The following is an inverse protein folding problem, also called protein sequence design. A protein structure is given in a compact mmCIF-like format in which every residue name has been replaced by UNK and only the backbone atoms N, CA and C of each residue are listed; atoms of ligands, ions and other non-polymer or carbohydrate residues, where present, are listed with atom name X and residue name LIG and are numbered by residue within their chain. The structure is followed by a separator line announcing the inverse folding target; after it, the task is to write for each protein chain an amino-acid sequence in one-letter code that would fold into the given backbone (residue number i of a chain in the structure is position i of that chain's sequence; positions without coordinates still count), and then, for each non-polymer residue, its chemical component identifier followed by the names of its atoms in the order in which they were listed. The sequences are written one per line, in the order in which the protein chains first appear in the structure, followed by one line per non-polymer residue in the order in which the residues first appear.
data_IF_688812325580
#
_entry.id   IF_688812325580
#
_cell.length_a   1.000
_cell.length_b   1.000
_cell.length_c   1.000
_cell.angle_alpha   90.00
_cell.angle_beta   90.00
_cell.angle_gamma   90.00
#
_symmetry.space_group_name_H-M   'P 1'
#
loop_
_entity.id
_entity.type
_entity.pdbx_description
1 polymer ?
#
# COMPACT_ATOMS: atom_id res chain seq x y z
N UNK A 1 11.23 -11.21 -32.34
CA UNK A 1 12.19 -10.50 -32.97
C UNK A 1 12.21 -8.97 -33.10
N UNK A 2 13.13 -8.24 -32.28
CA UNK A 2 13.31 -6.96 -32.44
C UNK A 2 13.96 -6.62 -33.79
N UNK A 3 13.24 -5.57 -34.30
CA UNK A 3 13.36 -5.02 -35.47
C UNK A 3 13.55 -3.54 -34.83
N UNK A 4 15.32 -3.09 -35.50
CA UNK A 4 15.67 -1.80 -34.86
C UNK A 4 15.47 -0.90 -36.28
N UNK A 5 14.65 0.03 -35.99
CA UNK A 5 14.38 0.93 -37.06
C UNK A 5 15.41 2.27 -36.49
N UNK A 6 16.47 2.58 -36.79
CA UNK A 6 17.48 3.74 -36.48
C UNK A 6 17.21 4.93 -37.16
N UNK A 7 16.63 5.68 -37.02
CA UNK A 7 16.35 6.97 -37.15
C UNK A 7 17.42 8.13 -37.00
N UNK A 8 18.40 8.29 -37.53
CA UNK A 8 20.03 8.86 -37.60
C UNK A 8 19.30 10.42 -38.04
N UNK A 9 18.89 10.95 -36.76
CA UNK A 9 18.67 12.52 -36.61
C UNK A 9 19.88 12.96 -36.74
N UNK A 10 20.87 13.51 -37.36
CA UNK A 10 22.19 14.52 -37.75
C UNK A 10 21.84 15.85 -37.43
N UNK A 11 21.74 16.23 -36.32
CA UNK A 11 22.55 17.95 -35.88
C UNK A 11 23.36 17.57 -35.09
N UNK A 12 24.69 18.84 -36.02
CA UNK A 12 25.95 18.93 -36.18
C UNK A 12 25.94 20.38 -34.60
N UNK A 13 27.31 19.87 -34.86
CA UNK A 13 28.48 20.94 -33.85
C UNK A 13 27.51 21.31 -32.54
N UNK A 14 27.99 20.44 -31.70
CA UNK A 14 28.98 20.91 -30.61
C UNK A 14 28.12 20.98 -29.13
N UNK A 15 27.25 20.17 -28.99
CA UNK A 15 27.05 19.46 -27.51
C UNK A 15 26.97 18.04 -27.84
N UNK A 16 28.01 17.03 -26.66
CA UNK A 16 27.76 15.60 -26.14
C UNK A 16 26.41 14.92 -26.71
N UNK A 17 27.01 13.82 -27.37
CA UNK A 17 25.46 13.04 -27.81
C UNK A 17 24.87 12.06 -26.53
N UNK A 18 24.38 12.79 -25.86
CA UNK A 18 23.61 11.97 -24.78
C UNK A 18 22.61 10.86 -25.53
N UNK A 19 23.20 9.75 -25.08
CA UNK A 19 21.99 8.36 -25.92
C UNK A 19 20.81 9.01 -24.58
N UNK A 20 19.91 9.63 -25.27
CA UNK A 20 18.60 9.45 -24.59
C UNK A 20 18.28 8.47 -24.74
N UNK A 21 17.67 7.77 -23.84
CA UNK A 21 16.95 6.25 -23.44
C UNK A 21 15.37 7.22 -23.60
N UNK A 22 15.05 7.17 -24.21
CA UNK A 22 13.55 7.04 -24.65
C UNK A 22 13.07 5.53 -24.09
N UNK A 23 13.48 4.87 -23.00
CA UNK A 23 12.31 4.10 -22.02
C UNK A 23 10.81 4.22 -22.93
N UNK A 24 10.78 3.51 -23.77
CA UNK A 24 9.64 3.38 -24.34
C UNK A 24 8.83 3.04 -23.17
N UNK A 25 7.56 3.87 -22.88
CA UNK A 25 6.98 3.49 -21.43
C UNK A 25 6.38 2.00 -21.59
N UNK A 26 6.90 1.09 -20.38
CA UNK A 26 6.72 -0.17 -20.33
C UNK A 26 5.53 -0.57 -21.23
N UNK A 27 5.32 -1.81 -22.06
CA UNK A 27 3.92 -2.06 -22.73
C UNK A 27 3.00 -2.01 -21.80
N UNK A 28 2.47 -1.56 -21.31
CA UNK A 28 1.12 -1.13 -21.00
C UNK A 28 0.33 -2.36 -21.61
N UNK A 29 0.13 -3.73 -21.52
CA UNK A 29 -0.79 -4.55 -22.28
C UNK A 29 -1.14 -5.96 -21.44
N UNK A 30 -1.24 -6.05 -19.93
CA UNK A 30 -1.47 -7.08 -19.06
C UNK A 30 -2.25 -6.02 -18.02
N UNK A 31 -3.12 -4.71 -18.09
CA UNK A 31 -3.31 -4.60 -16.69
C UNK A 31 -5.37 -4.45 -17.11
N UNK A 32 -5.90 -4.15 -17.61
CA UNK A 32 -7.48 -4.38 -17.53
C UNK A 32 -7.77 -5.72 -17.35
N UNK A 33 -6.97 -7.13 -17.49
CA UNK A 33 -7.72 -8.00 -17.26
C UNK A 33 -7.44 -8.52 -15.09
N UNK A 34 -6.08 -7.86 -15.00
CA UNK A 34 -5.52 -8.28 -13.77
C UNK A 34 -6.68 -7.14 -12.64
N UNK A 35 -6.51 -5.64 -13.07
CA UNK A 35 -7.05 -5.19 -12.00
C UNK A 35 -8.47 -5.47 -12.08
N UNK A 36 -9.48 -5.82 -13.53
CA UNK A 36 -10.73 -6.58 -12.76
C UNK A 36 -11.38 -7.64 -11.90
N UNK A 37 -10.05 -8.33 -11.79
CA UNK A 37 -10.07 -9.96 -11.07
C UNK A 37 -9.60 -9.34 -9.69
N UNK A 38 -8.83 -8.00 -9.61
CA UNK A 38 -8.58 -8.10 -8.07
C UNK A 38 -9.67 -6.96 -7.39
N UNK A 39 -10.39 -6.26 -8.34
CA UNK A 39 -11.58 -5.65 -7.61
C UNK A 39 -12.61 -6.90 -7.17
N UNK A 40 -12.58 -7.49 -8.26
CA UNK A 40 -13.75 -8.77 -7.69
C UNK A 40 -13.56 -9.45 -6.83
N UNK A 41 -12.26 -9.90 -6.20
CA UNK A 41 -11.58 -10.10 -5.31
C UNK A 41 -11.68 -9.21 -4.09
N UNK A 42 -11.64 -8.34 -4.06
CA UNK A 42 -12.10 -7.02 -2.75
C UNK A 42 -13.31 -6.80 -2.51
N UNK A 43 -13.80 -7.16 -3.74
CA UNK A 43 -15.72 -7.24 -3.30
C UNK A 43 -15.77 -8.17 -3.00
N UNK A 44 -15.46 -9.53 -2.91
CA UNK A 44 -15.89 -10.92 -2.77
C UNK A 44 -16.74 -10.93 -1.35
N UNK A 45 -17.69 -11.22 -0.90
CA UNK A 45 -17.96 -11.75 0.67
C UNK A 45 -17.79 -12.97 0.97
N UNK A 46 -17.05 -12.55 2.00
CA UNK A 46 -16.47 -14.17 2.87
C UNK A 46 -17.71 -14.49 3.69
N UNK A 47 -17.47 -15.92 4.45
CA UNK A 47 -18.47 -16.37 5.29
C UNK A 47 -17.87 -16.08 6.43
N UNK A 48 -18.83 -15.53 7.70
CA UNK A 48 -18.52 -15.20 9.02
C UNK A 48 -17.42 -15.31 9.29
N UNK A 49 -16.77 -16.20 9.56
CA UNK A 49 -15.90 -17.20 9.86
C UNK A 49 -14.16 -16.72 9.39
N UNK A 50 -14.53 -17.25 8.02
CA UNK A 50 -13.21 -16.43 7.55
C UNK A 50 -13.11 -14.68 7.45
N UNK A 51 -14.39 -14.16 7.29
CA UNK A 51 -13.91 -12.22 7.52
C UNK A 51 -13.35 -12.49 8.90
N UNK A 52 -13.75 -12.70 9.87
CA UNK A 52 -13.43 -12.76 11.09
C UNK A 52 -11.94 -12.93 11.23
N UNK A 53 -11.62 -13.79 10.48
CA UNK A 53 -9.92 -14.86 10.63
C UNK A 53 -9.56 -13.51 9.85
N UNK A 54 -9.51 -12.91 8.45
CA UNK A 54 -8.77 -11.77 8.35
C UNK A 54 -8.52 -10.50 8.95
N UNK A 55 -10.16 -9.87 9.20
CA UNK A 55 -9.75 -9.20 10.36
C UNK A 55 -9.00 -9.16 11.80
N UNK A 56 -8.59 -10.32 11.93
CA UNK A 56 -7.70 -10.78 13.71
C UNK A 56 -6.25 -10.55 12.80
N UNK A 57 -6.17 -11.44 11.48
CA UNK A 57 -4.62 -11.19 11.50
C UNK A 57 -4.56 -10.19 10.76
N UNK A 58 -4.59 -9.46 10.03
CA UNK A 58 -4.65 -7.88 9.39
C UNK A 58 -4.73 -7.03 10.76
N UNK A 59 -5.30 -6.93 12.15
CA UNK A 59 -4.96 -6.64 13.24
C UNK A 59 -3.78 -7.00 13.97
N UNK A 60 -3.59 -8.01 14.32
CA UNK A 60 -2.35 -8.70 14.84
C UNK A 60 -1.15 -7.87 13.76
N UNK A 61 -1.04 -7.83 12.44
CA UNK A 61 0.32 -7.05 11.57
C UNK A 61 0.30 -5.48 12.14
N UNK A 62 -1.13 -5.13 12.42
CA UNK A 62 -1.12 -3.65 12.68
C UNK A 62 -0.67 -3.84 14.13
N UNK A 63 -0.90 -4.91 14.86
CA UNK A 63 -0.18 -4.10 16.28
C UNK A 63 1.36 -4.50 15.77
N UNK A 64 2.06 -5.37 15.54
CA UNK A 64 3.82 -5.83 14.75
C UNK A 64 4.26 -4.23 14.28
N UNK A 65 3.30 -3.70 13.52
CA UNK A 65 4.03 -2.47 12.35
C UNK A 65 4.01 -1.24 13.21
N UNK A 66 2.90 -1.26 14.65
CA UNK A 66 2.83 -0.32 15.72
C UNK A 66 3.78 -0.60 16.75
N UNK A 67 4.47 -1.67 16.63
CA UNK A 67 5.34 -1.31 17.92
C UNK A 67 6.09 -0.88 18.82
N UNK A 68 6.26 0.60 18.02
CA UNK A 68 6.82 1.50 18.36
C UNK A 68 6.92 2.07 19.83
N UNK A 69 8.11 3.00 19.97
CA UNK A 69 8.34 3.84 21.06
C UNK A 69 7.51 3.73 22.67
N UNK A 70 7.51 4.46 23.34
CA UNK A 70 6.64 5.13 24.59
C UNK A 70 5.51 5.64 24.17
N UNK A 71 6.35 7.25 23.63
CA UNK A 71 5.57 8.45 23.27
C UNK A 71 4.67 8.91 22.30
N UNK A 72 4.86 7.89 21.15
CA UNK A 72 4.49 8.70 19.67
C UNK A 72 2.99 8.50 19.30
N UNK A 73 2.07 8.86 20.63
CA UNK A 73 0.92 8.91 19.82
C UNK A 73 -0.11 10.09 19.59
N UNK A 74 1.25 11.31 19.52
CA UNK A 74 0.90 12.98 19.42
C UNK A 74 1.57 13.46 20.27
N UNK A 75 0.89 14.21 21.30
CA UNK A 75 1.43 14.96 21.85
C UNK A 75 2.15 14.44 23.34
N UNK A 76 3.71 14.05 22.62
CA UNK A 76 4.41 13.44 23.72
C UNK A 76 4.90 14.40 25.09
N UNK A 77 4.42 15.61 24.64
CA UNK A 77 4.63 16.14 26.41
C UNK A 77 3.63 15.46 27.42
N UNK A 78 2.21 15.62 26.86
CA UNK A 78 1.53 15.20 27.95
C UNK A 78 1.34 14.06 28.14
N UNK A 79 1.70 12.89 27.24
CA UNK A 79 1.47 11.60 27.52
C UNK A 79 3.31 11.18 28.39
N UNK A 80 4.23 12.21 28.58
CA UNK A 80 5.26 11.93 29.42
C UNK A 80 4.57 12.69 31.12
N UNK A 81 4.05 13.51 31.00
CA UNK A 81 3.57 14.14 32.34
C UNK A 81 2.87 12.94 32.51
N UNK A 82 1.78 12.33 32.22
CA UNK A 82 0.74 11.68 32.65
C UNK A 82 1.04 10.13 32.80
N UNK A 83 2.41 9.86 32.18
CA UNK A 83 3.21 8.57 32.10
C UNK A 83 2.30 7.66 31.71
N UNK A 84 1.41 7.82 30.52
CA UNK A 84 0.18 7.55 29.68
C UNK A 84 1.70 6.48 28.06
N UNK A 85 1.54 5.24 27.96
CA UNK A 85 2.25 4.81 26.85
C UNK A 85 1.66 4.62 25.32
N UNK A 86 1.89 5.15 24.33
CA UNK A 86 1.56 4.97 23.18
C UNK A 86 1.42 3.10 22.87
N UNK A 87 2.01 2.84 23.76
CA UNK A 87 1.36 1.01 23.67
C UNK A 87 -0.06 0.83 23.85
N UNK A 88 -0.81 1.42 24.47
CA UNK A 88 -1.95 1.20 24.76
C UNK A 88 -2.70 2.63 24.62
N UNK A 89 -2.46 3.68 23.94
CA UNK A 89 -3.24 4.25 23.96
C UNK A 89 -4.10 4.38 22.61
N UNK A 90 -5.37 5.26 22.82
CA UNK A 90 -6.70 5.36 21.27
C UNK A 90 -5.75 5.26 20.47
N UNK A 91 -4.62 6.31 20.22
CA UNK A 91 -4.30 6.87 18.93
C UNK A 91 -3.57 5.29 18.16
N UNK A 92 -2.87 4.87 19.06
CA UNK A 92 -2.66 3.28 18.17
C UNK A 92 -3.46 2.69 17.53
N UNK A 93 -4.51 2.57 18.61
CA UNK A 93 -5.73 1.90 18.07
C UNK A 93 -6.03 1.88 16.94
N UNK A 94 -6.73 3.59 16.80
CA UNK A 94 -6.69 3.76 15.26
C UNK A 94 -5.80 3.91 14.57
N UNK A 95 -4.48 3.93 14.29
CA UNK A 95 -3.46 3.70 13.45
C UNK A 95 -3.47 2.40 12.90
N UNK A 96 -3.84 1.56 13.92
CA UNK A 96 -4.18 0.19 13.19
C UNK A 96 -5.20 0.00 12.60
N UNK A 97 -6.14 0.60 13.23
CA UNK A 97 -7.55 0.75 12.21
C UNK A 97 -7.54 0.99 10.79
N UNK A 98 -7.27 2.31 10.80
CA UNK A 98 -6.78 2.94 9.15
C UNK A 98 -5.96 2.27 8.45
N UNK A 99 -5.19 1.30 8.56
CA UNK A 99 -4.36 0.47 8.02
C UNK A 99 -4.84 -0.95 7.78
N UNK A 100 -5.52 -1.93 8.47
CA UNK A 100 -5.52 -3.29 8.46
C UNK A 100 -6.59 -3.08 7.08
N UNK A 101 -7.64 -2.34 6.43
CA UNK A 101 -8.05 -2.90 5.06
C UNK A 101 -6.95 -2.79 4.24
N UNK A 102 -5.49 -2.44 3.98
CA UNK A 102 -5.39 -1.68 2.72
C UNK A 102 -4.74 -3.06 2.40
N UNK A 103 -4.38 -4.08 3.23
CA UNK A 103 -3.64 -5.56 2.32
C UNK A 103 -4.15 -6.54 2.53
N UNK A 104 -5.72 -6.24 2.57
CA UNK A 104 -6.42 -7.78 2.74
C UNK A 104 -7.18 -7.72 1.03
N UNK A 105 -6.77 -8.69 0.16
CA UNK A 105 -7.07 -9.05 -0.89
C UNK A 105 -8.56 -9.97 -1.30
N UNK A 106 -8.93 -10.45 -0.57
CA UNK A 106 -10.00 -10.89 -0.63
C UNK A 106 -11.11 -10.30 0.37
N UNK A 107 -11.95 -9.97 0.02
CA UNK A 107 -13.69 -9.61 0.83
C UNK A 107 -12.82 -7.78 1.78
N UNK A 108 -12.29 -7.27 1.15
CA UNK A 108 -11.70 -5.87 1.77
C UNK A 108 -12.72 -4.98 1.91
N UNK A 109 -13.62 -5.08 0.79
CA UNK A 109 -15.17 -4.36 0.97
C UNK A 109 -15.64 -4.75 2.50
N UNK A 110 -16.11 -5.86 2.69
CA UNK A 110 -16.53 -6.86 3.91
C UNK A 110 -15.87 -6.19 5.75
N UNK A 111 -14.75 -6.39 5.16
CA UNK A 111 -14.14 -5.82 6.53
C UNK A 111 -14.13 -4.52 6.70
N UNK A 112 -13.91 -3.05 5.30
CA UNK A 112 -14.69 -2.12 5.63
C UNK A 112 -16.06 -1.46 6.28
N UNK A 113 -16.78 -2.23 5.85
CA UNK A 113 -18.46 -2.22 6.27
C UNK A 113 -18.61 -2.32 7.66
N UNK A 114 -17.85 -3.13 8.32
CA UNK A 114 -18.46 -3.25 9.52
C UNK A 114 -17.58 -3.15 10.80
N UNK A 115 -16.38 -1.75 10.17
CA UNK A 115 -15.76 -1.33 11.59
C UNK A 115 -15.37 0.10 10.43
#
# INVERSE_FOLDING_TARGET
MKAEVSLMVVIGLGCLVSRVRLDAAKPSGETKDSDKNKESLRATKLPPCAACRVLTESFNKGIESTARGKYEGGDSAWEEEKKLSYKKSEVRLIEIQEKMCKDVERGQKQVRQHY
#
